data_IF_405920048042
#
_entry.id   IF_405920048042
#
_cell.length_a   1.000
_cell.length_b   1.000
_cell.length_c   1.000
_cell.angle_alpha   90.00
_cell.angle_beta   90.00
_cell.angle_gamma   90.00
#
_symmetry.space_group_name_H-M   'P 1'
#
loop_
_entity.id
_entity.type
_entity.pdbx_description
1 polymer ?
#
# COMPACT_ATOMS: atom_id res chain seq x y z
N UNK A 1 1.60 20.20 -12.97
CA UNK A 1 2.31 18.65 -13.79
C UNK A 1 3.37 18.16 -12.94
N UNK A 2 3.15 17.15 -12.28
CA UNK A 2 4.20 16.83 -11.20
C UNK A 2 3.53 15.16 -11.24
N UNK A 3 3.48 14.39 -12.55
CA UNK A 3 3.54 13.11 -12.36
C UNK A 3 4.30 12.77 -13.12
N UNK A 4 5.15 11.68 -13.00
CA UNK A 4 6.34 10.82 -13.24
C UNK A 4 7.72 11.46 -13.27
N UNK A 5 8.38 10.72 -11.97
CA UNK A 5 9.70 10.25 -12.05
C UNK A 5 9.63 9.13 -10.45
N UNK A 6 9.40 8.27 -10.56
CA UNK A 6 9.93 7.39 -9.76
C UNK A 6 11.09 6.13 -10.45
N UNK A 7 12.35 6.76 -10.12
CA UNK A 7 13.44 5.64 -10.97
C UNK A 7 13.46 4.27 -9.74
N UNK A 8 13.88 3.41 -10.47
CA UNK A 8 13.69 2.29 -9.42
C UNK A 8 14.40 2.46 -7.89
N UNK A 9 15.60 3.13 -8.02
CA UNK A 9 15.99 3.56 -6.38
C UNK A 9 15.18 4.21 -5.73
N UNK A 10 14.66 5.26 -6.07
CA UNK A 10 13.62 6.11 -5.34
C UNK A 10 12.18 5.14 -4.69
N UNK A 11 11.96 4.00 -5.76
CA UNK A 11 11.02 3.43 -5.04
C UNK A 11 11.56 2.28 -3.62
N UNK A 12 12.61 1.88 -3.36
CA UNK A 12 12.86 1.28 -2.02
C UNK A 12 12.70 2.70 -1.46
N UNK A 13 13.58 3.55 -1.78
CA UNK A 13 13.42 4.50 -0.66
C UNK A 13 11.93 5.13 -0.40
N UNK A 14 11.35 4.89 -1.14
CA UNK A 14 9.63 5.65 -1.42
C UNK A 14 9.32 4.59 -0.23
N UNK A 15 9.19 2.98 -0.23
CA UNK A 15 9.02 2.16 0.46
C UNK A 15 9.61 2.53 1.99
N UNK A 16 10.88 2.62 2.37
CA UNK A 16 11.15 2.74 3.45
C UNK A 16 10.80 3.91 4.15
N UNK A 17 10.52 5.15 3.52
CA UNK A 17 9.81 6.42 3.89
C UNK A 17 8.53 5.86 4.27
N UNK A 18 7.93 5.11 3.28
CA UNK A 18 6.18 4.81 3.42
C UNK A 18 6.15 4.08 4.60
N UNK A 19 6.82 3.43 4.85
CA UNK A 19 7.30 1.99 6.31
C UNK A 19 6.93 2.79 7.53
N UNK A 20 8.37 4.03 7.50
CA UNK A 20 8.39 4.97 8.50
C UNK A 20 7.42 5.73 8.78
N UNK A 21 6.63 6.54 7.95
CA UNK A 21 4.89 6.87 7.79
C UNK A 21 4.18 6.12 8.00
N UNK A 22 4.16 5.43 7.64
CA UNK A 22 3.16 4.26 8.77
C UNK A 22 2.98 3.78 9.69
N UNK A 23 4.53 3.61 10.59
CA UNK A 23 4.32 3.76 11.85
C UNK A 23 4.47 4.40 12.69
N UNK A 24 4.26 6.46 12.02
CA UNK A 24 3.95 7.17 12.95
C UNK A 24 2.35 7.51 12.61
N UNK A 25 2.01 7.25 11.51
CA UNK A 25 0.23 7.34 10.42
C UNK A 25 -0.50 6.33 10.44
N UNK A 26 -0.74 5.60 11.18
CA UNK A 26 -0.96 4.00 11.01
C UNK A 26 -2.15 4.23 10.32
N UNK A 27 -2.86 5.03 10.57
CA UNK A 27 -4.29 5.60 10.20
C UNK A 27 -4.76 6.03 8.59
N UNK A 28 -3.81 6.58 8.15
CA UNK A 28 -3.66 7.45 7.10
C UNK A 28 -3.98 6.91 5.88
N UNK A 29 -4.83 6.63 5.12
CA UNK A 29 -5.47 5.94 4.23
C UNK A 29 -4.43 6.35 2.47
N UNK A 30 -4.14 7.91 3.00
CA UNK A 30 -3.34 8.11 1.38
C UNK A 30 -1.75 7.39 1.77
N UNK A 31 -1.30 7.56 2.73
CA UNK A 31 -0.19 6.84 2.33
C UNK A 31 0.11 5.00 2.74
N UNK A 32 -1.01 4.49 2.98
CA UNK A 32 -1.47 3.12 2.68
C UNK A 32 -1.68 2.42 1.04
N UNK A 33 -2.15 3.71 0.40
CA UNK A 33 -2.32 3.66 -1.10
C UNK A 33 -1.30 3.60 -1.77
N UNK A 34 -0.65 4.63 -1.26
CA UNK A 34 0.99 4.95 -1.75
C UNK A 34 1.77 3.81 -1.65
N UNK A 35 2.16 3.01 -0.58
CA UNK A 35 2.50 1.70 -0.40
C UNK A 35 2.33 0.67 -1.00
N UNK A 36 0.88 0.62 -0.91
CA UNK A 36 0.24 -0.43 -1.71
C UNK A 36 0.86 -0.48 -3.18
N UNK A 37 0.80 0.64 -3.74
CA UNK A 37 0.94 0.87 -5.39
C UNK A 37 2.74 0.98 -5.55
N UNK A 38 3.14 1.38 -4.37
CA UNK A 38 4.59 0.71 -4.27
C UNK A 38 5.15 -0.58 -4.30
N UNK A 39 4.40 -1.24 -3.73
CA UNK A 39 4.66 -2.83 -3.69
C UNK A 39 4.40 -3.77 -4.80
N UNK A 40 3.42 -3.22 -5.42
CA UNK A 40 3.15 -3.55 -6.67
C UNK A 40 3.88 -3.28 -7.90
N UNK A 41 4.63 -1.95 -7.85
CA UNK A 41 5.67 -1.60 -8.85
C UNK A 41 6.83 -2.73 -8.29
N UNK A 42 6.98 -3.09 -7.48
CA UNK A 42 8.33 -4.33 -7.30
C UNK A 42 8.08 -5.68 -7.38
N UNK A 43 6.53 -6.19 -7.91
CA UNK A 43 5.96 -6.89 -7.72
C UNK A 43 5.82 -8.01 -7.08
N UNK A 44 6.00 -7.54 -5.85
CA UNK A 44 5.80 -7.80 -4.67
C UNK A 44 4.92 -8.24 -4.06
N UNK A 45 3.82 -9.22 -4.09
CA UNK A 45 2.67 -9.26 -4.20
C UNK A 45 2.25 -10.04 -2.34
N UNK A 46 3.08 -10.74 -1.87
CA UNK A 46 3.12 -11.17 -0.65
C UNK A 46 3.24 -10.14 0.38
N UNK A 47 4.05 -8.96 0.32
CA UNK A 47 4.18 -7.88 1.14
C UNK A 47 2.69 -6.73 0.90
N UNK A 48 2.65 -6.80 -0.49
CA UNK A 48 0.99 -6.58 -0.69
C UNK A 48 0.05 -7.30 0.38
N UNK A 49 -0.38 -7.95 0.53
CA UNK A 49 -1.43 -9.12 1.28
C UNK A 49 -1.23 -9.02 2.39
N UNK A 50 0.09 -8.69 2.86
CA UNK A 50 0.54 -8.54 4.26
C UNK A 50 0.69 -7.33 5.14
N UNK A 51 0.52 -6.55 4.02
CA UNK A 51 0.17 -4.58 4.49
C UNK A 51 -1.47 -4.50 4.85
N UNK A 52 -1.62 -4.79 3.61
CA UNK A 52 -3.52 -5.33 3.62
C UNK A 52 -4.42 -5.77 4.67
N UNK A 53 -3.62 -7.24 5.10
CA UNK A 53 -4.42 -7.58 6.37
C UNK A 53 -3.84 -6.76 7.76
N UNK A 54 -2.68 -6.45 7.92
CA UNK A 54 -2.08 -5.57 9.16
C UNK A 54 -2.86 -4.49 9.12
N UNK A 55 -3.11 -3.67 7.80
CA UNK A 55 -3.89 -2.27 7.88
C UNK A 55 -5.25 -2.60 8.30
N UNK A 56 -5.68 -3.79 7.70
CA UNK A 56 -7.45 -4.13 8.22
C UNK A 56 -7.64 -4.03 9.71
N UNK A 57 -6.70 -5.23 10.38
CA UNK A 57 -6.49 -5.27 11.49
C UNK A 57 -6.31 -4.24 12.83
N UNK A 58 -5.38 -3.66 12.49
CA UNK A 58 -5.19 -2.22 13.25
C UNK A 58 -6.13 -1.43 12.89
N UNK A 59 -6.94 -1.06 11.87
CA UNK A 59 -7.78 -0.27 12.08
C UNK A 59 -9.06 -0.62 12.59
N UNK A 60 -9.46 -1.81 12.51
CA UNK A 60 -10.49 -2.84 12.88
C UNK A 60 -10.03 -3.01 14.85
N UNK A 61 -8.78 -2.90 14.82
CA UNK A 61 -8.44 -2.90 16.78
C UNK A 61 -8.32 -1.67 17.23
N UNK A 62 -7.84 -0.21 16.48
CA UNK A 62 -8.10 0.69 17.16
C UNK A 62 -9.15 1.66 16.94
N UNK A 63 -9.63 1.46 15.54
CA UNK A 63 -11.07 2.50 15.58
C UNK A 63 -12.33 1.55 15.70
N UNK A 64 -12.24 0.22 15.38
CA UNK A 64 -13.40 -0.29 15.16
C UNK A 64 -14.00 -0.39 14.10
N UNK A 65 -13.15 -0.36 13.02
CA UNK A 65 -13.73 0.30 11.60
C UNK A 65 -12.52 -0.59 11.01
N UNK A 66 -13.48 -0.47 9.03
CA UNK A 66 -12.84 -1.11 7.93
C UNK A 66 -12.38 -0.36 7.10
N UNK A 67 -11.42 -0.58 6.39
CA UNK A 67 -10.48 0.34 5.52
C UNK A 67 -11.35 0.80 4.62
N UNK A 68 -11.49 1.79 4.00
CA UNK A 68 -12.25 2.70 2.59
C UNK A 68 -13.03 1.88 2.17
N UNK A 69 -13.47 1.58 1.05
CA UNK A 69 -14.06 1.32 -0.36
C UNK A 69 -12.62 1.49 -1.21
N UNK A 70 -12.52 2.74 -1.00
CA UNK A 70 -11.75 2.91 -2.36
C UNK A 70 -10.07 2.49 -1.46
N UNK A 71 -9.56 2.16 -0.66
CA UNK A 71 -8.26 0.89 -0.02
C UNK A 71 -8.51 0.11 -0.56
N UNK A 72 -9.57 -0.44 -0.24
CA UNK A 72 -10.44 -2.14 -0.56
C UNK A 72 -10.45 -1.97 -2.27
N UNK A 73 -10.90 -1.05 -2.97
CA UNK A 73 -10.96 -1.22 -4.63
C UNK A 73 -9.20 -1.37 -5.27
N UNK A 74 -8.18 -0.43 -4.34
CA UNK A 74 -7.47 -0.40 -4.89
C UNK A 74 -6.53 -1.84 -5.09
N UNK A 75 -6.46 -2.08 -3.11
CA UNK A 75 -6.17 -3.00 -3.45
C UNK A 75 -6.64 -4.46 -4.40
N UNK A 76 -7.42 -4.73 -4.64
CA UNK A 76 -8.49 -6.16 -5.62
C UNK A 76 -7.32 -5.23 -6.83
N UNK A 77 -7.60 -3.91 -7.06
CA UNK A 77 -6.74 -3.83 -9.05
C UNK A 77 -5.49 -4.13 -9.03
N UNK A 78 -4.77 -3.79 -7.62
CA UNK A 78 -3.53 -4.43 -7.52
C UNK A 78 -2.99 -5.72 -7.89
N UNK A 79 -4.00 -6.41 -7.12
CA UNK A 79 -3.74 -7.67 -7.04
C UNK A 79 -4.35 -9.07 -8.33
N UNK A 80 -5.09 -8.22 -9.19
CA UNK A 80 -5.66 -8.90 -10.48
C UNK A 80 -4.63 -8.55 -11.57
N UNK A 81 -3.63 -7.02 -11.17
CA UNK A 81 -2.79 -6.83 -12.02
C UNK A 81 -1.32 -7.23 -11.87
N UNK A 82 -1.22 -7.84 -10.95
CA UNK A 82 0.25 -8.32 -10.54
C UNK A 82 -0.17 -9.96 -11.03
N UNK A 83 -1.49 -10.64 -10.69
CA UNK A 83 -1.90 -12.44 -12.09
C UNK A 83 -2.17 -12.02 -12.92
N UNK A 84 -2.34 -10.81 -13.56
CA UNK A 84 -2.32 -10.81 -15.12
C UNK A 84 -0.49 -10.64 -15.42
N UNK A 85 0.28 -10.56 -14.70
CA UNK A 85 1.84 -10.25 -15.49
C UNK A 85 2.82 -11.44 -14.97
N UNK A 86 2.22 -12.47 -14.37
CA UNK A 86 2.73 -13.94 -14.59
C UNK A 86 2.24 -15.09 -15.30
#
# INVERSE_FOLDING_TARGET
MARRCWTGGDIQAAIRLLAKLTAHNELDEDTVKLYMKALALQHNREALIRLYAKYSDTLQEELGVRPSIEVTKLYGQLLTQLEATE
#
